data_IF_044927282607
#
_entry.id   IF_044927282607
#
_cell.length_a   1.000
_cell.length_b   1.000
_cell.length_c   1.000
_cell.angle_alpha   90.00
_cell.angle_beta   90.00
_cell.angle_gamma   90.00
#
_symmetry.space_group_name_H-M   'P 1'
#
loop_
_entity.id
_entity.type
_entity.pdbx_description
1 polymer ?
2 non-polymer ?
3 water ?
#
# COMPACT_ATOMS: atom_id res chain seq x y z
CA UNK A 5 2.14 -7.97 -14.01
C UNK A 5 3.65 -7.81 -13.81
N UNK A 6 4.17 -6.62 -14.16
CA UNK A 6 5.56 -6.26 -14.00
C UNK A 6 5.70 -5.17 -12.88
N UNK A 7 6.93 -4.95 -12.43
CA UNK A 7 7.19 -4.00 -11.36
C UNK A 7 6.65 -2.61 -11.62
N UNK A 8 6.91 -2.04 -12.80
CA UNK A 8 6.47 -0.66 -13.08
C UNK A 8 4.98 -0.41 -12.83
N UNK A 9 4.13 -1.36 -13.20
CA UNK A 9 2.67 -1.25 -13.00
C UNK A 9 2.35 -1.22 -11.51
N UNK A 10 2.97 -2.12 -10.73
CA UNK A 10 2.64 -2.19 -9.29
C UNK A 10 3.24 -0.96 -8.57
N UNK A 11 4.40 -0.50 -9.00
CA UNK A 11 5.03 0.71 -8.43
C UNK A 11 4.11 1.91 -8.66
N UNK A 12 3.52 2.01 -9.85
CA UNK A 12 2.61 3.13 -10.13
C UNK A 12 1.38 3.03 -9.22
N UNK A 13 0.82 1.83 -8.98
CA UNK A 13 -0.31 1.70 -8.05
C UNK A 13 0.12 2.16 -6.63
N UNK A 14 1.27 1.67 -6.16
CA UNK A 14 1.71 1.98 -4.81
C UNK A 14 2.00 3.48 -4.68
N UNK A 15 2.58 4.11 -5.69
CA UNK A 15 2.86 5.56 -5.64
C UNK A 15 1.55 6.34 -5.68
N UNK A 16 0.61 5.92 -6.57
CA UNK A 16 -0.68 6.62 -6.66
C UNK A 16 -1.40 6.57 -5.32
N UNK A 17 -1.31 5.43 -4.61
CA UNK A 17 -2.01 5.31 -3.32
C UNK A 17 -1.37 6.24 -2.29
N UNK A 18 -0.01 6.31 -2.29
CA UNK A 18 0.61 7.26 -1.32
C UNK A 18 0.27 8.68 -1.66
N UNK A 19 0.19 9.05 -2.95
CA UNK A 19 -0.19 10.43 -3.30
C UNK A 19 -1.63 10.73 -2.89
N UNK A 20 -2.52 9.71 -2.97
CA UNK A 20 -3.90 9.85 -2.52
C UNK A 20 -3.91 10.16 -0.98
N UNK A 21 -3.20 9.33 -0.19
CA UNK A 21 -3.20 9.52 1.27
C UNK A 21 -2.59 10.87 1.64
N UNK A 22 -1.53 11.25 0.93
CA UNK A 22 -0.84 12.52 1.23
C UNK A 22 -1.54 13.77 0.67
N UNK A 23 -2.67 13.55 -0.07
CA UNK A 23 -3.46 14.60 -0.70
C UNK A 23 -2.69 15.41 -1.73
N UNK A 24 -1.83 14.71 -2.46
CA UNK A 24 -1.04 15.32 -3.53
C UNK A 24 -1.14 14.50 -4.83
N UNK A 25 -2.37 14.23 -5.33
CA UNK A 25 -2.48 13.52 -6.62
C UNK A 25 -1.71 14.26 -7.71
N UNK A 26 -1.06 13.49 -8.59
CA UNK A 26 -0.29 14.08 -9.67
C UNK A 26 -1.21 14.86 -10.61
N UNK A 27 -0.92 16.15 -10.85
CA UNK A 27 -1.73 16.89 -11.82
C UNK A 27 -1.55 16.26 -13.21
N UNK A 28 -2.60 16.25 -14.02
CA UNK A 28 -2.52 15.65 -15.35
C UNK A 28 -3.74 14.82 -15.70
N UNK A 29 -3.56 13.75 -16.48
CA UNK A 29 -4.72 12.93 -16.90
C UNK A 29 -5.31 12.08 -15.76
N UNK A 30 -4.61 11.98 -14.63
CA UNK A 30 -5.09 11.27 -13.45
C UNK A 30 -4.83 9.77 -13.41
N UNK A 31 -5.20 9.15 -12.28
CA UNK A 31 -4.95 7.71 -12.13
C UNK A 31 -5.80 6.84 -13.05
N UNK A 32 -5.38 5.58 -13.23
CA UNK A 32 -6.13 4.64 -14.07
C UNK A 32 -7.42 4.16 -13.36
N UNK A 33 -8.28 3.41 -14.08
CA UNK A 33 -9.47 2.81 -13.47
C UNK A 33 -9.06 1.88 -12.32
N UNK A 34 -8.00 1.08 -12.52
CA UNK A 34 -7.53 0.15 -11.49
C UNK A 34 -7.10 0.92 -10.27
N UNK A 35 -6.30 1.99 -10.48
CA UNK A 35 -5.80 2.76 -9.36
C UNK A 35 -6.98 3.44 -8.61
N UNK A 36 -7.96 3.96 -9.34
CA UNK A 36 -9.10 4.63 -8.70
C UNK A 36 -9.90 3.60 -7.84
N UNK A 37 -10.08 2.38 -8.36
CA UNK A 37 -10.80 1.37 -7.58
C UNK A 37 -10.01 0.99 -6.32
N UNK A 38 -8.70 0.82 -6.48
CA UNK A 38 -7.87 0.42 -5.35
C UNK A 38 -7.84 1.52 -4.30
N UNK A 39 -7.77 2.82 -4.72
CA UNK A 39 -7.70 3.91 -3.71
C UNK A 39 -8.92 3.89 -2.78
N UNK A 40 -10.07 3.68 -3.37
CA UNK A 40 -11.32 3.63 -2.65
C UNK A 40 -11.34 2.46 -1.64
N UNK A 41 -11.06 1.25 -2.10
CA UNK A 41 -11.11 0.06 -1.22
C UNK A 41 -10.00 0.06 -0.17
N UNK A 42 -8.79 0.42 -0.58
CA UNK A 42 -7.66 0.42 0.37
C UNK A 42 -7.86 1.50 1.43
N UNK A 43 -8.44 2.67 1.08
CA UNK A 43 -8.66 3.72 2.10
C UNK A 43 -9.67 3.23 3.13
N UNK A 44 -10.73 2.55 2.67
CA UNK A 44 -11.75 2.04 3.63
C UNK A 44 -11.11 1.08 4.63
N UNK A 45 -10.21 0.21 4.13
CA UNK A 45 -9.52 -0.76 4.98
C UNK A 45 -8.56 0.00 5.90
N UNK A 46 -7.83 1.00 5.36
CA UNK A 46 -6.86 1.75 6.16
C UNK A 46 -7.52 2.43 7.36
N UNK A 47 -8.71 3.04 7.14
CA UNK A 47 -9.42 3.70 8.24
C UNK A 47 -9.76 2.72 9.36
N UNK A 48 -10.16 1.50 8.99
CA UNK A 48 -10.54 0.50 9.99
C UNK A 48 -9.29 0.04 10.74
N UNK A 49 -8.19 -0.20 10.03
CA UNK A 49 -6.94 -0.66 10.65
C UNK A 49 -6.40 0.43 11.60
N UNK A 50 -6.42 1.73 11.18
CA UNK A 50 -6.00 2.81 12.10
C UNK A 50 -6.81 2.83 13.37
N UNK A 51 -8.14 2.67 13.26
CA UNK A 51 -8.98 2.62 14.45
C UNK A 51 -8.63 1.41 15.32
N UNK A 52 -8.50 0.22 14.72
CA UNK A 52 -8.19 -1.01 15.47
C UNK A 52 -6.84 -0.99 16.13
N UNK A 53 -5.87 -0.34 15.48
CA UNK A 53 -4.48 -0.27 15.94
C UNK A 53 -4.14 1.06 16.63
N UNK A 54 -5.13 1.83 17.06
CA UNK A 54 -4.88 3.17 17.64
C UNK A 54 -3.77 3.21 18.72
N UNK A 55 -3.87 2.40 19.78
CA UNK A 55 -2.85 2.40 20.84
C UNK A 55 -1.46 2.07 20.29
N UNK A 56 -1.37 1.01 19.46
CA UNK A 56 -0.12 0.57 18.81
C UNK A 56 0.51 1.73 18.03
N UNK A 57 -0.29 2.38 17.17
CA UNK A 57 0.17 3.45 16.31
C UNK A 57 0.57 4.71 17.06
N UNK A 58 0.00 4.95 18.23
CA UNK A 58 0.35 6.12 19.03
C UNK A 58 1.73 5.99 19.68
N UNK A 59 2.28 4.77 19.83
CA UNK A 59 3.60 4.59 20.43
C UNK A 59 4.69 4.14 19.46
N UNK A 60 4.44 4.24 18.13
CA UNK A 60 5.44 3.86 17.15
C UNK A 60 6.18 5.14 16.66
N UNK A 61 7.47 5.01 16.35
CA UNK A 61 8.25 6.14 15.85
C UNK A 61 8.82 5.78 14.48
N UNK A 62 8.13 6.18 13.43
CA UNK A 62 8.57 5.90 12.06
C UNK A 62 9.48 7.02 11.65
N UNK A 63 10.77 6.97 12.07
CA UNK A 63 11.63 8.12 11.89
C UNK A 63 12.41 8.11 10.59
N UNK A 64 12.38 6.99 9.84
CA UNK A 64 13.15 6.93 8.61
C UNK A 64 12.56 5.93 7.67
N UNK A 65 13.02 5.92 6.40
CA UNK A 65 12.59 4.92 5.42
C UNK A 65 13.06 3.55 5.88
N UNK A 66 14.29 3.44 6.45
CA UNK A 66 14.77 2.13 6.91
C UNK A 66 13.85 1.56 8.01
N UNK A 67 13.40 2.39 8.95
CA UNK A 67 12.51 1.94 10.02
C UNK A 67 11.13 1.57 9.43
N UNK A 68 10.64 2.36 8.48
CA UNK A 68 9.37 2.06 7.82
C UNK A 68 9.44 0.71 7.09
N UNK A 69 10.61 0.41 6.49
CA UNK A 69 10.80 -0.89 5.83
C UNK A 69 10.80 -2.03 6.84
N UNK A 70 11.51 -1.85 7.97
CA UNK A 70 11.53 -2.88 9.01
C UNK A 70 10.12 -3.18 9.55
N UNK A 71 9.35 -2.12 9.86
CA UNK A 71 7.99 -2.27 10.39
C UNK A 71 7.09 -2.92 9.36
N UNK A 72 7.20 -2.49 8.10
CA UNK A 72 6.41 -3.06 7.02
C UNK A 72 6.68 -4.56 6.88
N UNK A 73 7.97 -4.98 6.89
CA UNK A 73 8.33 -6.41 6.82
C UNK A 73 7.73 -7.19 8.00
N UNK A 74 7.76 -6.60 9.21
CA UNK A 74 7.19 -7.30 10.37
C UNK A 74 5.71 -7.51 10.26
N UNK A 75 4.95 -6.48 9.81
CA UNK A 75 3.49 -6.66 9.67
C UNK A 75 3.20 -7.67 8.58
N UNK A 76 3.95 -7.61 7.46
CA UNK A 76 3.77 -8.51 6.33
C UNK A 76 3.99 -9.96 6.70
N UNK A 77 4.97 -10.24 7.60
CA UNK A 77 5.23 -11.59 8.09
C UNK A 77 4.00 -12.11 8.84
N UNK A 78 3.38 -11.27 9.68
CA UNK A 78 2.20 -11.70 10.44
C UNK A 78 0.96 -11.82 9.53
N UNK A 79 0.83 -10.95 8.52
CA UNK A 79 -0.30 -10.97 7.61
C UNK A 79 -0.34 -12.24 6.75
N UNK A 80 0.83 -12.71 6.26
CA UNK A 80 0.90 -13.88 5.38
C UNK A 80 1.53 -15.13 6.01
N UNK A 81 1.50 -15.26 7.33
CA UNK A 81 2.13 -16.41 7.99
C UNK A 81 1.50 -17.76 7.61
N UNK A 82 0.18 -17.81 7.35
CA UNK A 82 -0.43 -19.11 6.97
C UNK A 82 -0.17 -19.50 5.49
N UNK A 83 0.55 -18.66 4.75
CA UNK A 83 0.89 -18.92 3.36
C UNK A 83 -0.22 -18.68 2.33
N UNK A 84 -1.42 -18.27 2.78
CA UNK A 84 -2.48 -18.04 1.80
C UNK A 84 -2.49 -16.58 1.32
N UNK A 85 -2.82 -16.39 0.04
CA UNK A 85 -2.93 -15.08 -0.57
C UNK A 85 -4.36 -14.95 -1.09
N UNK A 86 -4.96 -13.79 -0.89
CA UNK A 86 -6.26 -13.47 -1.42
C UNK A 86 -6.29 -11.95 -1.66
N UNK A 87 -7.33 -11.46 -2.33
CA UNK A 87 -7.36 -10.04 -2.69
C UNK A 87 -7.45 -9.13 -1.46
N UNK A 88 -8.21 -9.53 -0.42
CA UNK A 88 -8.31 -8.69 0.78
C UNK A 88 -6.96 -8.47 1.45
N UNK A 89 -6.12 -9.52 1.42
CA UNK A 89 -4.78 -9.41 1.98
C UNK A 89 -3.90 -8.47 1.17
N UNK A 90 -4.07 -8.49 -0.16
CA UNK A 90 -3.31 -7.58 -1.01
C UNK A 90 -3.78 -6.12 -0.77
N UNK A 91 -5.10 -5.88 -0.56
CA UNK A 91 -5.54 -4.50 -0.25
C UNK A 91 -4.91 -4.03 1.07
N UNK A 92 -4.79 -4.97 2.04
CA UNK A 92 -4.19 -4.63 3.33
C UNK A 92 -2.73 -4.20 3.22
N UNK A 93 -2.01 -4.65 2.19
CA UNK A 93 -0.63 -4.18 1.96
C UNK A 93 -0.64 -2.66 1.71
N UNK A 94 -1.57 -2.22 0.86
CA UNK A 94 -1.70 -0.81 0.51
C UNK A 94 -2.12 0.00 1.72
N UNK A 95 -3.08 -0.54 2.52
CA UNK A 95 -3.51 0.14 3.74
C UNK A 95 -2.32 0.39 4.69
N UNK A 96 -1.43 -0.64 4.82
CA UNK A 96 -0.26 -0.46 5.68
C UNK A 96 0.76 0.55 5.13
N UNK A 97 0.96 0.60 3.79
CA UNK A 97 1.87 1.62 3.28
C UNK A 97 1.27 3.07 3.50
N UNK A 98 -0.05 3.17 3.46
CA UNK A 98 -0.74 4.45 3.72
C UNK A 98 -0.53 4.87 5.17
N UNK A 99 -0.58 3.89 6.11
CA UNK A 99 -0.34 4.25 7.53
C UNK A 99 1.11 4.67 7.70
N UNK A 100 2.04 3.90 7.09
CA UNK A 100 3.46 4.22 7.24
C UNK A 100 3.79 5.60 6.67
N UNK A 101 3.23 5.96 5.50
CA UNK A 101 3.56 7.30 4.94
C UNK A 101 3.01 8.45 5.83
N UNK A 102 1.83 8.23 6.47
CA UNK A 102 1.27 9.26 7.36
C UNK A 102 2.20 9.46 8.56
N UNK A 103 2.68 8.35 9.12
CA UNK A 103 3.58 8.41 10.27
C UNK A 103 4.92 9.03 9.90
N UNK A 104 5.45 8.68 8.73
CA UNK A 104 6.73 9.26 8.29
C UNK A 104 6.56 10.75 8.04
N UNK A 105 5.37 11.20 7.50
CA UNK A 105 5.17 12.65 7.31
C UNK A 105 5.34 13.41 8.63
N UNK A 106 4.82 12.82 9.70
CA UNK A 106 4.85 13.41 11.04
C UNK A 106 6.12 13.21 11.82
N UNK A 107 6.81 12.05 11.67
CA UNK A 107 7.95 11.73 12.53
C UNK A 107 9.32 11.60 11.84
N UNK A 108 9.38 11.61 10.50
CA UNK A 108 10.68 11.47 9.83
C UNK A 108 11.73 12.52 10.26
N UNK A 109 12.94 12.06 10.62
CA UNK A 109 14.03 12.96 11.02
C UNK A 109 14.62 13.47 9.73
N UNK A 110 14.82 14.81 9.60
CA UNK A 110 15.27 15.46 8.36
C UNK A 110 14.33 15.01 7.22
N UNK A 111 13.06 15.44 7.29
CA UNK A 111 12.08 14.98 6.29
C UNK A 111 12.54 15.19 4.87
N UNK A 112 12.17 14.29 3.99
CA UNK A 112 12.51 14.38 2.60
C UNK A 112 11.25 14.16 1.88
N UNK A 113 10.82 15.16 1.14
CA UNK A 113 9.54 15.10 0.43
C UNK A 113 9.41 13.95 -0.57
N UNK A 114 10.51 13.41 -1.11
CA UNK A 114 10.35 12.30 -2.07
C UNK A 114 10.29 10.91 -1.40
N UNK A 115 10.15 10.86 -0.07
CA UNK A 115 10.14 9.63 0.70
C UNK A 115 9.03 8.68 0.25
N UNK A 116 7.86 9.18 -0.18
CA UNK A 116 6.82 8.25 -0.67
C UNK A 116 7.31 7.41 -1.84
N UNK A 117 8.30 7.92 -2.60
CA UNK A 117 8.81 7.16 -3.71
C UNK A 117 9.61 5.93 -3.22
N UNK A 118 10.28 6.04 -2.07
CA UNK A 118 11.07 4.92 -1.56
C UNK A 118 10.16 3.91 -0.88
N UNK A 119 9.14 4.41 -0.15
CA UNK A 119 8.17 3.52 0.48
C UNK A 119 7.41 2.72 -0.62
N UNK A 120 6.95 3.42 -1.70
CA UNK A 120 6.26 2.78 -2.85
C UNK A 120 7.13 1.69 -3.43
N UNK A 121 8.45 1.95 -3.54
CA UNK A 121 9.39 1.01 -4.10
C UNK A 121 9.42 -0.26 -3.31
N UNK A 122 9.61 -0.19 -1.97
CA UNK A 122 9.73 -1.46 -1.21
C UNK A 122 8.36 -2.18 -1.10
N UNK A 123 7.25 -1.44 -1.17
CA UNK A 123 5.92 -2.05 -1.18
C UNK A 123 5.73 -2.81 -2.51
N UNK A 124 6.16 -2.20 -3.62
CA UNK A 124 6.05 -2.88 -4.93
C UNK A 124 6.94 -4.10 -5.03
N UNK A 125 8.14 -4.02 -4.43
CA UNK A 125 9.08 -5.14 -4.38
C UNK A 125 8.45 -6.27 -3.60
N UNK A 126 7.79 -5.95 -2.45
CA UNK A 126 7.16 -7.01 -1.68
C UNK A 126 6.00 -7.65 -2.49
N UNK A 127 5.11 -6.82 -3.06
CA UNK A 127 3.99 -7.33 -3.85
C UNK A 127 4.45 -8.16 -5.01
N UNK A 128 5.47 -7.70 -5.74
CA UNK A 128 5.94 -8.46 -6.87
C UNK A 128 6.55 -9.80 -6.50
N UNK A 129 7.43 -9.78 -5.52
CA UNK A 129 8.17 -10.97 -5.13
C UNK A 129 7.37 -12.00 -4.35
N UNK A 130 6.43 -11.57 -3.53
CA UNK A 130 5.69 -12.46 -2.68
C UNK A 130 4.30 -12.82 -3.17
N UNK A 131 3.63 -11.93 -3.91
CA UNK A 131 2.26 -12.18 -4.40
C UNK A 131 2.10 -12.07 -5.93
N UNK A 132 3.18 -11.76 -6.64
CA UNK A 132 3.11 -11.57 -8.09
C UNK A 132 2.60 -12.76 -8.90
N UNK A 133 3.03 -13.96 -8.55
CA UNK A 133 2.60 -15.18 -9.26
C UNK A 133 1.08 -15.38 -9.05
N UNK A 134 0.62 -15.25 -7.80
CA UNK A 134 -0.77 -15.43 -7.44
C UNK A 134 -1.64 -14.41 -8.16
N UNK A 135 -1.18 -13.16 -8.20
CA UNK A 135 -1.93 -12.11 -8.89
C UNK A 135 -2.13 -12.43 -10.38
N UNK A 136 -1.07 -12.78 -11.11
CA UNK A 136 -1.15 -13.12 -12.54
C UNK A 136 -2.09 -14.32 -12.73
N UNK A 137 -1.95 -15.36 -11.90
CA UNK A 137 -2.83 -16.53 -12.00
C UNK A 137 -4.32 -16.22 -11.72
N UNK A 138 -4.59 -15.11 -11.01
CA UNK A 138 -5.95 -14.74 -10.69
C UNK A 138 -6.49 -13.54 -11.51
N UNK A 139 -5.84 -13.27 -12.65
CA UNK A 139 -6.34 -12.27 -13.58
C UNK A 139 -5.62 -10.96 -13.61
N UNK A 140 -4.60 -10.81 -12.77
CA UNK A 140 -3.88 -9.55 -12.63
C UNK A 140 -4.77 -8.47 -12.02
N UNK A 141 -4.37 -7.20 -12.18
CA UNK A 141 -5.13 -6.10 -11.66
C UNK A 141 -6.36 -5.82 -12.49
N UNK A 142 -6.25 -5.88 -13.81
CA UNK A 142 -7.37 -5.56 -14.68
C UNK A 142 -8.45 -6.64 -14.70
N UNK A 143 -8.06 -7.90 -14.83
CA UNK A 143 -9.05 -8.99 -14.89
C UNK A 143 -9.23 -9.75 -13.58
N UNK A 144 -8.62 -9.29 -12.49
CA UNK A 144 -8.78 -9.97 -11.21
C UNK A 144 -9.24 -8.99 -10.16
N UNK A 145 -8.33 -8.09 -9.82
CA UNK A 145 -8.62 -7.13 -8.76
C UNK A 145 -9.82 -6.24 -9.10
N UNK A 146 -9.76 -5.56 -10.26
CA UNK A 146 -10.82 -4.63 -10.66
C UNK A 146 -12.16 -5.35 -10.78
N UNK A 147 -12.16 -6.57 -11.32
CA UNK A 147 -13.42 -7.31 -11.48
C UNK A 147 -14.04 -7.64 -10.13
N UNK A 148 -13.22 -7.87 -9.10
CA UNK A 148 -13.72 -8.21 -7.78
C UNK A 148 -14.17 -6.98 -7.00
N UNK A 149 -13.47 -5.87 -7.16
CA UNK A 149 -13.73 -4.71 -6.32
C UNK A 149 -14.40 -3.51 -6.98
N UNK A 150 -14.52 -3.47 -8.30
CA UNK A 150 -15.19 -2.35 -8.97
C UNK A 150 -16.64 -2.23 -8.55
N UNK A 151 -17.16 -0.99 -8.61
CA UNK A 151 -18.55 -0.77 -8.22
C UNK A 151 -19.51 -1.61 -9.01
N UNK A 152 -20.49 -2.05 -8.26
CA UNK A 152 -21.52 -2.90 -8.79
C UNK A 152 -22.43 -2.03 -9.71
X LIG B 1 4.69 -2.90 14.00
X LIG B 1 3.76 -2.70 16.26
X LIG B 1 2.73 -3.04 17.29
X LIG B 1 0.41 -4.21 13.46
X LIG B 1 0.45 -5.58 13.61
X LIG B 1 -1.59 -6.04 12.34
X LIG B 1 -2.70 -6.60 13.17
X LIG B 1 -2.60 -8.11 12.87
X LIG B 1 -2.30 -8.18 11.38
X LIG B 1 -1.70 -6.80 11.02
X LIG B 1 1.50 -6.19 14.27
X LIG B 1 2.53 -5.42 14.78
X LIG B 1 4.16 -1.86 13.04
X LIG B 1 2.99 -0.01 11.33
X LIG B 1 3.53 -1.15 10.81
X LIG B 1 4.11 -2.07 11.66
X LIG B 1 2.09 1.06 10.29
X LIG B 1 3.02 0.24 12.68
X LIG B 1 3.61 -0.68 13.53
X LIG B 1 5.35 -4.13 13.42
X LIG B 1 3.65 -3.24 15.01
X LIG B 1 2.16 -1.82 17.88
X LIG B 1 4.66 -1.91 16.53
X LIG B 1 2.51 -4.03 14.63
X LIG B 1 1.44 -3.44 13.96
X LIG B 1 -0.41 -6.51 13.05
X LIG B 1 -3.54 -8.46 10.60
#
# INVERSE_FOLDING_TARGET
GMTDCEFGYIYRLAQDYLQCVLQIPQPGSGPSKTSRVLQNVAFSVQKEVEKNLKSCLDNVNVVSVDTARTLFNQVMEKEFEDGIINWGRIVTIFAFEGILIKKLLRQQIAPDVDTYKEISYFVAEFIMNNTGEWIRQNGGWENGFVKKFEPK
A1ILY C1 C2 C3 C7 C8 C9 C10 C11 C12 C13 C14 C15 C16 C19 C20 C21 CL C18 C17 C N C4 O C5 C6 O1 N1
#
